data_IF_781134369579
#
_entry.id   IF_781134369579
#
_cell.length_a   1.000
_cell.length_b   1.000
_cell.length_c   1.000
_cell.angle_alpha   90.00
_cell.angle_beta   90.00
_cell.angle_gamma   90.00
#
_symmetry.space_group_name_H-M   'P 1'
#
loop_
_entity.id
_entity.type
_entity.pdbx_description
1 polymer ?
#
# COMPACT_ATOMS: atom_id res chain seq x y z
N UNK A 1 -21.48 -12.57 22.49
CA UNK A 1 -20.46 -11.89 21.40
C UNK A 1 -20.39 -11.85 20.12
N UNK A 2 -20.68 -10.95 18.97
CA UNK A 2 -21.07 -11.35 17.87
C UNK A 2 -19.44 -10.30 16.95
N UNK A 3 -18.80 -11.22 16.18
CA UNK A 3 -17.77 -11.41 15.64
C UNK A 3 -18.12 -9.94 14.62
N UNK A 4 -17.26 -8.95 14.49
CA UNK A 4 -17.29 -7.68 13.67
C UNK A 4 -16.49 -8.73 12.33
N UNK A 5 -17.41 -8.45 11.18
CA UNK A 5 -16.63 -8.86 9.80
C UNK A 5 -16.46 -7.62 9.40
N UNK A 6 -14.82 -7.70 9.47
CA UNK A 6 -14.30 -6.38 9.03
C UNK A 6 -14.55 -6.07 7.51
N UNK A 7 -15.08 -4.87 7.26
CA UNK A 7 -15.84 -4.90 6.13
C UNK A 7 -14.45 -4.61 5.06
N UNK A 8 -14.97 -5.18 3.98
CA UNK A 8 -13.62 -4.90 2.68
C UNK A 8 -13.27 -3.36 2.83
N UNK A 9 -11.66 -2.57 2.62
CA UNK A 9 -11.90 -1.70 2.45
C UNK A 9 -12.37 -1.16 0.75
N UNK A 10 -13.20 -0.09 0.82
CA UNK A 10 -13.84 -0.29 -0.53
C UNK A 10 -12.93 1.62 -1.31
N UNK A 11 -12.43 1.97 -0.67
CA UNK A 11 -11.70 2.64 -1.23
C UNK A 11 -10.42 3.06 -1.31
N UNK A 12 -9.73 3.44 -2.07
CA UNK A 12 -8.15 3.55 -2.47
C UNK A 12 -7.38 4.13 -1.19
N UNK A 13 -8.25 4.98 -0.64
CA UNK A 13 -7.41 5.71 0.60
C UNK A 13 -6.99 4.79 1.92
N UNK A 14 -8.15 3.67 2.11
CA UNK A 14 -8.32 2.73 3.15
C UNK A 14 -6.59 1.91 3.06
N UNK A 15 -6.60 1.68 1.55
CA UNK A 15 -5.37 1.08 1.13
C UNK A 15 -4.31 1.91 0.93
N UNK A 16 -4.06 2.82 0.61
CA UNK A 16 -3.03 3.76 1.47
C UNK A 16 -2.73 3.58 2.39
N UNK A 17 -3.73 3.75 3.60
CA UNK A 17 -3.28 3.84 5.16
C UNK A 17 -2.53 2.60 5.21
N UNK A 18 -3.12 1.65 5.12
CA UNK A 18 -2.91 0.16 5.45
C UNK A 18 -1.56 -0.40 4.67
N UNK A 19 -1.25 0.23 3.78
CA UNK A 19 -0.01 -0.08 2.87
C UNK A 19 1.21 1.14 3.70
N UNK A 20 0.84 2.15 4.04
CA UNK A 20 1.81 2.99 4.38
C UNK A 20 2.52 2.40 6.04
N UNK A 21 1.39 2.22 6.45
CA UNK A 21 2.02 1.74 7.99
C UNK A 21 2.54 0.08 7.92
N UNK A 22 2.28 -0.47 7.19
CA UNK A 22 2.74 -1.93 7.15
C UNK A 22 4.29 -1.23 6.92
N UNK A 23 5.49 -1.64 7.72
CA UNK A 23 7.00 -1.54 7.38
C UNK A 23 7.32 -2.73 6.50
N UNK A 24 6.73 -2.77 5.31
CA UNK A 24 7.36 -3.91 4.05
C UNK A 24 7.43 -3.04 2.93
N UNK A 25 8.41 -3.19 2.22
CA UNK A 25 8.42 -2.99 0.86
C UNK A 25 7.27 -3.20 -0.23
N UNK A 26 6.40 -2.89 -0.55
CA UNK A 26 5.02 -2.72 -1.35
C UNK A 26 4.96 -1.66 -2.16
N UNK A 27 4.61 -2.32 -3.70
CA UNK A 27 4.12 -1.51 -4.76
C UNK A 27 3.46 -2.29 -5.18
N UNK A 28 2.61 -1.16 -6.27
CA UNK A 28 1.44 -1.31 -7.08
C UNK A 28 2.29 -1.40 -8.53
N UNK A 29 1.84 -2.46 -9.48
CA UNK A 29 2.03 -2.22 -11.18
C UNK A 29 0.59 -2.29 -11.73
N UNK A 30 0.83 -1.18 -13.27
CA UNK A 30 -0.06 -1.38 -14.30
C UNK A 30 -0.14 -3.29 -14.90
N UNK A 31 -0.76 -3.01 -15.78
CA UNK A 31 -0.71 -4.57 -16.84
C UNK A 31 0.48 -4.67 -17.77
N UNK A 32 1.37 -3.30 -17.35
CA UNK A 32 2.15 -3.12 -18.71
C UNK A 32 3.82 -3.21 -17.38
N UNK A 33 3.21 -3.72 -16.63
CA UNK A 33 4.38 -3.82 -15.47
C UNK A 33 5.19 -2.39 -14.65
N UNK A 34 4.68 -1.12 -15.14
CA UNK A 34 5.02 0.28 -14.63
C UNK A 34 4.26 0.44 -13.07
N UNK A 35 5.52 0.61 -12.06
CA UNK A 35 4.97 1.32 -11.39
C UNK A 35 4.01 2.19 -10.87
N UNK A 36 3.06 2.01 -10.36
CA UNK A 36 1.92 3.13 -10.20
C UNK A 36 2.14 3.80 -8.50
N UNK A 37 2.18 3.15 -7.26
CA UNK A 37 2.66 3.15 -6.56
C UNK A 37 3.38 2.77 -5.84
N UNK A 38 4.23 3.00 -4.56
CA UNK A 38 5.45 2.33 -4.04
C UNK A 38 5.43 2.77 -2.53
N UNK A 39 5.45 2.55 -1.38
CA UNK A 39 5.59 2.76 0.12
C UNK A 39 6.25 3.55 0.57
N UNK A 40 6.44 4.05 0.86
CA UNK A 40 7.67 5.27 2.07
C UNK A 40 8.63 4.24 2.44
N UNK A 41 8.65 3.55 3.09
CA UNK A 41 9.77 2.20 3.26
C UNK A 41 10.51 1.89 1.71
N UNK A 42 10.28 1.37 0.74
CA UNK A 42 10.34 1.14 -0.78
C UNK A 42 11.49 2.31 -1.45
N UNK A 43 11.21 3.43 -1.21
CA UNK A 43 11.39 4.58 -1.60
C UNK A 43 13.08 5.33 -0.38
N UNK A 44 12.69 4.89 1.49
CA UNK A 44 14.26 4.93 1.51
C UNK A 44 15.09 3.83 2.02
N UNK A 45 14.35 2.74 1.51
CA UNK A 45 15.46 1.32 1.25
C UNK A 45 16.24 1.48 0.14
N UNK A 46 16.05 1.83 -0.81
CA UNK A 46 16.46 2.41 -2.33
C UNK A 46 16.67 3.52 -2.61
N UNK A 47 16.69 4.28 -1.51
CA UNK A 47 17.40 5.50 -2.19
C UNK A 47 16.28 6.70 -2.87
N UNK A 48 15.29 6.52 -3.18
CA UNK A 48 14.61 7.09 -4.01
C UNK A 48 13.50 8.07 -3.51
N UNK A 49 13.67 9.37 -3.88
CA UNK A 49 12.87 10.55 -3.54
C UNK A 49 11.18 10.61 -4.11
N UNK A 50 10.24 10.75 -3.77
CA UNK A 50 8.98 11.24 -4.34
C UNK A 50 8.85 11.89 -5.32
#
# INVERSE_FOLDING_TARGET
MKGKRKGRPRNLQDFQNLYRHTPMMMHSIDADGRLLTVSDCWLETLGYTR
#
